data_IF_520757151850
#
_entry.id   IF_520757151850
#
_cell.length_a   1.000
_cell.length_b   1.000
_cell.length_c   1.000
_cell.angle_alpha   90.00
_cell.angle_beta   90.00
_cell.angle_gamma   90.00
#
_symmetry.space_group_name_H-M   'P 1'
#
loop_
_entity.id
_entity.type
_entity.pdbx_description
1 polymer ?
#
# COMPACT_ATOMS: atom_id res chain seq x y z
N UNK A 1 8.26 6.46 15.59
CA UNK A 1 7.41 7.59 15.44
C UNK A 1 5.98 6.81 14.94
N UNK A 2 4.78 7.47 15.03
CA UNK A 2 3.69 7.10 14.47
C UNK A 2 3.49 6.88 12.97
N UNK A 3 3.07 5.63 12.60
CA UNK A 3 2.70 5.99 11.17
C UNK A 3 2.36 6.82 10.55
N UNK A 4 2.17 7.36 9.40
CA UNK A 4 2.17 8.32 8.27
C UNK A 4 1.58 8.02 7.39
N UNK A 5 0.73 8.55 6.33
CA UNK A 5 0.44 8.73 5.51
C UNK A 5 1.16 9.57 4.69
N UNK A 6 1.85 8.83 3.32
CA UNK A 6 2.52 9.47 2.60
C UNK A 6 2.77 8.61 1.38
N UNK A 7 3.43 9.35 0.14
CA UNK A 7 3.99 8.61 -1.10
C UNK A 7 5.33 8.65 -0.48
N UNK A 8 6.17 7.61 -0.62
CA UNK A 8 7.51 7.03 -0.05
C UNK A 8 8.54 7.94 -1.26
N UNK A 9 9.63 8.43 -0.39
CA UNK A 9 10.57 9.31 -1.05
C UNK A 9 11.29 7.90 -2.43
N UNK A 10 11.06 6.79 -1.77
CA UNK A 10 12.17 5.72 -2.48
C UNK A 10 10.94 5.26 -3.93
N UNK A 11 9.69 5.81 -4.16
CA UNK A 11 8.68 5.40 -5.35
C UNK A 11 9.13 6.72 -5.94
N UNK A 12 9.61 8.22 -5.77
CA UNK A 12 9.70 9.32 -6.14
C UNK A 12 10.84 8.75 -7.07
N UNK A 13 12.24 8.51 -6.29
CA UNK A 13 13.20 7.82 -7.09
C UNK A 13 12.92 7.02 -7.75
N UNK A 14 12.19 6.47 -8.17
CA UNK A 14 11.91 4.47 -9.03
C UNK A 14 11.00 5.27 -10.07
N UNK A 15 10.19 6.17 -10.30
CA UNK A 15 9.51 7.07 -11.27
C UNK A 15 10.49 7.66 -11.98
N UNK A 16 11.97 8.20 -11.25
CA UNK A 16 12.54 8.95 -11.97
C UNK A 16 13.93 8.51 -12.38
N UNK A 17 14.14 7.24 -12.08
CA UNK A 17 15.05 6.47 -12.73
C UNK A 17 14.49 5.26 -13.31
N UNK A 18 13.38 5.20 -13.71
CA UNK A 18 12.50 4.44 -14.47
C UNK A 18 12.71 2.65 -13.96
N UNK A 19 12.56 2.48 -12.59
CA UNK A 19 12.85 1.52 -11.81
C UNK A 19 11.36 0.87 -11.48
N UNK A 20 10.29 2.16 -11.06
CA UNK A 20 9.03 0.93 -10.94
C UNK A 20 8.08 1.46 -12.22
N UNK A 21 7.28 0.71 -12.37
CA UNK A 21 6.40 0.68 -13.40
C UNK A 21 5.05 -0.01 -12.78
N UNK A 22 4.10 1.40 -12.83
CA UNK A 22 2.98 0.76 -12.10
C UNK A 22 1.81 0.12 -13.12
N UNK A 23 2.02 -0.24 -14.23
CA UNK A 23 1.40 -0.87 -15.41
C UNK A 23 1.69 -2.21 -15.40
N UNK A 24 2.91 -2.75 -14.97
CA UNK A 24 3.33 -3.93 -15.70
C UNK A 24 3.85 -5.04 -14.02
N UNK A 25 4.11 -4.13 -13.14
CA UNK A 25 5.02 -4.44 -11.90
C UNK A 25 4.13 -5.00 -10.95
N UNK A 26 4.39 -5.97 -10.27
CA UNK A 26 3.64 -6.98 -9.07
C UNK A 26 3.67 -5.93 -7.43
N UNK A 27 2.42 -5.22 -7.33
CA UNK A 27 2.39 -4.28 -6.64
C UNK A 27 1.34 -5.32 -5.15
N UNK A 28 2.27 -5.55 -3.78
CA UNK A 28 1.58 -5.93 -2.79
C UNK A 28 0.69 -4.79 -1.46
N UNK A 29 0.53 -5.24 -0.71
CA UNK A 29 -0.48 -4.57 -0.10
C UNK A 29 0.18 -4.90 1.47
N UNK A 30 1.08 -4.55 2.25
CA UNK A 30 1.08 -5.12 3.71
C UNK A 30 0.38 -4.32 4.98
N UNK A 31 0.13 -4.79 6.01
CA UNK A 31 -0.74 -4.09 7.31
C UNK A 31 0.34 -4.22 7.87
N UNK A 32 0.67 -2.88 8.55
CA UNK A 32 1.46 -2.65 9.58
C UNK A 32 0.81 -2.47 11.13
N UNK A 33 1.23 -2.67 12.43
CA UNK A 33 0.52 -2.61 13.55
C UNK A 33 0.94 -1.05 14.20
N UNK A 34 -0.20 -0.50 14.77
CA UNK A 34 -0.27 0.94 15.26
C UNK A 34 1.38 1.47 15.63
N UNK A 35 1.88 0.73 17.02
CA UNK A 35 3.46 0.73 16.86
C UNK A 35 4.70 0.77 15.88
N UNK A 36 4.30 0.69 14.63
CA UNK A 36 5.34 0.55 13.39
C UNK A 36 5.50 2.18 13.33
N UNK A 37 6.55 2.20 12.30
CA UNK A 37 6.60 3.54 11.71
C UNK A 37 7.20 3.76 9.87
N UNK A 38 5.82 2.85 9.76
CA UNK A 38 5.84 3.43 8.21
C UNK A 38 5.44 4.65 7.55
N UNK A 39 6.22 5.27 6.92
CA UNK A 39 6.23 6.55 6.62
C UNK A 39 6.55 6.94 5.14
N UNK A 40 6.51 8.16 4.83
CA UNK A 40 7.08 8.41 3.41
C UNK A 40 8.92 7.98 3.39
N UNK A 41 9.25 7.69 4.87
CA UNK A 41 10.41 7.55 4.63
C UNK A 41 10.83 6.16 4.70
N UNK A 42 10.01 5.49 4.82
CA UNK A 42 10.21 3.76 4.25
C UNK A 42 10.37 3.83 3.23
N UNK A 43 12.03 2.90 3.06
CA UNK A 43 12.34 2.52 1.35
C UNK A 43 12.14 1.35 0.73
N UNK A 44 11.73 0.22 1.91
CA UNK A 44 11.10 -1.40 0.89
C UNK A 44 10.61 -2.03 1.98
N UNK A 45 9.67 -3.11 1.53
CA UNK A 45 8.84 -2.98 2.82
C UNK A 45 9.81 -4.47 3.77
N UNK A 46 9.17 -4.42 5.01
CA UNK A 46 10.18 -5.61 5.49
C UNK A 46 8.37 -6.33 6.72
N UNK A 47 8.75 -7.52 6.83
CA UNK A 47 8.37 -8.21 8.12
C UNK A 47 8.59 -7.72 9.36
N UNK A 48 9.30 -6.80 9.75
CA UNK A 48 9.37 -6.27 10.91
C UNK A 48 7.97 -5.35 10.98
N UNK A 49 7.46 -5.94 12.40
CA UNK A 49 6.03 -4.68 12.92
C UNK A 49 5.34 -4.55 11.97
N UNK A 50 4.89 -5.83 10.82
CA UNK A 50 3.69 -6.28 10.08
C UNK A 50 2.98 -7.31 10.98
N UNK A 51 1.52 -7.09 10.76
CA UNK A 51 0.54 -8.04 11.43
C UNK A 51 1.24 -9.35 11.20
N UNK A 52 0.58 -10.47 11.99
CA UNK A 52 0.40 -11.63 11.48
C UNK A 52 -0.78 -12.69 12.40
N UNK A 53 -1.08 -13.51 11.41
CA UNK A 53 -2.34 -14.16 12.37
C UNK A 53 -3.06 -15.07 11.01
N UNK A 54 -4.21 -15.77 11.52
CA UNK A 54 -5.04 -16.82 11.29
C UNK A 54 -5.01 -16.37 9.57
N UNK A 55 -4.86 -16.85 8.70
CA UNK A 55 -5.42 -16.48 7.45
C UNK A 55 -4.23 -14.80 7.04
N UNK A 56 -3.50 -14.72 7.58
CA UNK A 56 -3.19 -13.25 7.23
C UNK A 56 -1.19 -13.83 7.19
N UNK A 57 -0.63 -14.37 6.15
CA UNK A 57 0.96 -14.27 6.70
C UNK A 57 1.49 -12.69 5.99
N UNK A 58 3.19 -12.49 6.76
CA UNK A 58 3.80 -11.55 6.35
C UNK A 58 4.34 -11.35 5.43
N UNK A 59 3.81 -10.31 4.45
CA UNK A 59 4.10 -9.57 3.24
C UNK A 59 2.71 -9.53 2.47
N UNK A 60 1.89 -9.37 3.19
CA UNK A 60 0.63 -8.63 2.74
C UNK A 60 -0.26 -9.66 1.16
N UNK A 61 -1.01 -9.16 0.69
CA UNK A 61 -2.05 -9.93 -0.47
C UNK A 61 -0.92 -9.10 -1.65
N UNK A 62 -1.80 -9.82 -3.01
CA UNK A 62 -1.37 -8.76 -3.87
C UNK A 62 -2.07 -7.62 -4.31
N UNK A 63 -2.08 -6.73 -4.76
CA UNK A 63 -3.12 -5.75 -5.55
C UNK A 63 -3.72 -6.53 -6.89
N UNK A 64 -4.78 -5.68 -7.10
CA UNK A 64 -5.26 -5.88 -8.49
C UNK A 64 -4.56 -5.01 -9.52
N UNK A 65 -3.78 -5.99 -10.52
CA UNK A 65 -3.17 -4.49 -11.20
C UNK A 65 -3.76 -3.14 -11.75
N UNK A 66 -3.69 -2.32 -11.37
CA UNK A 66 -3.72 -0.59 -12.09
C UNK A 66 -3.40 -0.47 -13.50
N UNK A 67 -3.34 0.51 -13.61
CA UNK A 67 -3.29 1.46 -15.28
C UNK A 67 -3.37 2.93 -14.91
N UNK A 68 -2.07 3.51 -15.28
CA UNK A 68 -1.21 5.12 -14.69
C UNK A 68 -2.59 5.69 -15.89
N UNK A 69 -2.74 6.53 -15.68
CA UNK A 69 -3.67 7.59 -16.43
C UNK A 69 -3.11 9.19 -15.90
N UNK A 70 -3.67 10.25 -17.42
CA UNK A 70 -3.16 11.26 -17.06
C UNK A 70 -4.52 12.22 -17.49
N UNK A 71 -4.47 13.39 -16.75
CA UNK A 71 -5.19 14.61 -17.31
C UNK A 71 -4.73 15.77 -16.62
N UNK A 72 -4.71 16.70 -17.68
CA UNK A 72 -4.32 17.99 -17.94
C UNK A 72 -2.78 17.65 -17.56
N UNK A 73 -2.05 18.65 -16.61
CA UNK A 73 -0.79 18.02 -16.29
C UNK A 73 -0.55 16.75 -15.38
N UNK A 74 -1.78 16.27 -14.80
CA UNK A 74 -1.61 15.44 -13.63
C UNK A 74 -1.70 13.67 -13.69
N UNK A 75 -0.53 13.57 -13.79
CA UNK A 75 -0.31 11.47 -13.49
C UNK A 75 -1.13 11.39 -12.69
N UNK A 76 -1.38 10.12 -12.47
CA UNK A 76 -2.43 9.14 -11.46
C UNK A 76 -2.67 8.10 -11.38
N UNK A 77 -2.73 7.10 -10.56
CA UNK A 77 -3.01 5.61 -10.29
C UNK A 77 -3.48 5.09 -8.56
N UNK A 78 -4.07 3.96 -9.12
CA UNK A 78 -4.38 3.18 -8.05
C UNK A 78 -4.81 1.54 -8.48
N UNK A 79 -4.53 0.63 -7.56
CA UNK A 79 -5.26 -0.53 -7.63
C UNK A 79 -6.15 -1.02 -8.42
N UNK A 80 -6.11 -1.69 -9.30
CA UNK A 80 -7.17 -1.87 -9.85
C UNK A 80 -8.79 -2.23 -9.20
N UNK A 81 -8.82 -2.63 -8.37
CA UNK A 81 -9.77 -3.47 -7.18
C UNK A 81 -9.56 -3.13 -5.87
N UNK A 82 -10.65 -3.16 -5.30
CA UNK A 82 -10.66 -2.95 -3.70
C UNK A 82 -9.57 -3.73 -3.59
N UNK A 83 -8.71 -4.00 -1.83
CA UNK A 83 -7.84 -4.85 -1.65
C UNK A 83 -8.59 -5.83 -0.46
N UNK A 84 -8.56 -6.88 -0.66
CA UNK A 84 -9.17 -7.68 -0.13
C UNK A 84 -8.85 -8.35 0.89
N UNK A 85 -8.64 -8.49 2.30
CA UNK A 85 -7.91 -9.89 3.50
C UNK A 85 -9.16 -10.79 3.91
N UNK A 86 -9.15 -12.01 3.20
CA UNK A 86 -10.57 -12.63 3.30
C UNK A 86 -10.53 -13.81 4.66
N UNK A 87 -11.03 -13.69 5.79
CA UNK A 87 -11.37 -14.38 7.00
C UNK A 87 -9.89 -13.95 7.89
N UNK A 88 -9.60 -13.41 7.94
CA UNK A 88 -8.23 -13.11 8.48
C UNK A 88 -8.66 -12.76 10.46
N UNK A 89 -7.78 -13.44 10.98
CA UNK A 89 -8.14 -13.15 12.44
C UNK A 89 -6.50 -12.41 12.73
N UNK A 90 -6.54 -10.94 13.10
CA UNK A 90 -5.65 -9.96 13.78
C UNK A 90 -5.65 -9.63 14.96
N UNK A 91 -5.73 -10.20 16.04
CA UNK A 91 -5.45 -9.49 17.39
C UNK A 91 -4.81 -8.58 17.36
N UNK A 92 -3.78 -7.98 16.87
CA UNK A 92 -3.04 -6.90 17.37
C UNK A 92 -3.49 -5.63 16.59
N UNK A 93 -3.37 -4.81 17.32
CA UNK A 93 -4.02 -3.32 16.41
C UNK A 93 -3.38 -3.12 15.46
N UNK A 94 -3.84 -2.27 14.40
CA UNK A 94 -2.86 -1.96 12.89
C UNK A 94 -3.88 -1.38 12.71
N UNK A 95 -3.05 -0.30 11.78
CA UNK A 95 -3.65 0.93 10.82
C UNK A 95 -2.95 2.07 9.77
N UNK A 96 -2.59 0.61 9.27
CA UNK A 96 -1.79 1.41 8.04
C UNK A 96 -1.45 0.26 7.22
N UNK A 97 -1.85 0.67 5.68
CA UNK A 97 -1.51 0.01 4.78
C UNK A 97 0.18 0.37 4.08
N UNK A 98 0.99 -0.72 3.22
CA UNK A 98 1.97 -0.26 3.09
C UNK A 98 1.77 -0.94 1.38
N UNK A 99 1.76 -0.27 0.36
CA UNK A 99 2.68 -0.24 -1.12
C UNK A 99 3.48 -0.58 -1.22
N UNK A 100 3.73 -1.47 -1.65
CA UNK A 100 5.07 -1.59 -2.11
C UNK A 100 5.24 -2.69 -3.67
N UNK A 101 6.44 -2.53 -4.39
CA UNK A 101 6.94 -3.09 -5.54
C UNK A 101 7.93 -3.91 -5.22
N UNK A 102 6.87 -5.59 -5.42
CA UNK A 102 7.42 -6.79 -5.42
C UNK A 102 8.66 -7.09 -6.24
N UNK A 103 8.28 -6.40 -7.60
CA UNK A 103 9.05 -6.51 -8.60
C UNK A 103 10.45 -5.61 -8.74
N UNK A 104 10.30 -4.85 -7.95
CA UNK A 104 11.83 -3.76 -7.97
C UNK A 104 12.51 -3.85 -5.99
N UNK A 105 12.74 -5.45 -6.01
CA UNK A 105 13.23 -5.15 -4.59
C UNK A 105 12.67 -4.92 -3.51
N UNK A 106 11.46 -5.01 -3.85
CA UNK A 106 10.10 -4.64 -2.31
C UNK A 106 10.15 -2.92 -2.02
N UNK A 107 10.39 -2.12 -3.01
CA UNK A 107 10.50 -0.95 -2.82
C UNK A 107 9.21 -0.49 -2.61
N UNK A 108 9.48 0.49 -1.49
CA UNK A 108 7.94 1.10 -0.86
C UNK A 108 7.74 2.00 -1.82
N UNK A 109 6.06 2.17 -2.28
CA UNK A 109 5.32 3.05 -3.26
C UNK A 109 5.16 4.11 -1.93
N UNK A 110 4.41 3.58 -0.84
CA UNK A 110 3.40 4.85 -0.28
C UNK A 110 2.74 4.00 0.93
N UNK A 111 2.30 4.93 1.76
CA UNK A 111 2.03 4.73 3.16
C UNK A 111 0.59 5.16 3.43
N UNK A 112 -0.88 4.52 3.50
CA UNK A 112 -2.57 4.99 3.73
C UNK A 112 -2.54 4.57 5.57
N UNK A 113 -2.93 5.61 6.24
CA UNK A 113 -3.07 5.23 7.04
C UNK A 113 -5.02 5.29 7.53
N UNK A 114 -5.59 4.72 8.52
CA UNK A 114 -6.89 4.03 8.43
C UNK A 114 -7.12 4.21 10.52
N UNK A 115 -8.40 4.13 10.50
CA UNK A 115 -8.55 4.12 12.31
C UNK A 115 -8.13 2.48 12.58
N UNK A 116 -7.39 2.93 14.00
CA UNK A 116 -6.86 1.50 14.29
C UNK A 116 -8.04 0.66 14.50
N UNK A 117 -7.59 -0.81 14.27
CA UNK A 117 -8.44 -1.86 14.40
C UNK A 117 -7.51 -3.15 14.42
N UNK A 118 -8.59 -4.22 15.22
CA UNK A 118 -8.33 -5.81 15.36
C UNK A 118 -9.15 -6.09 14.41
N UNK A 119 -9.46 -7.83 13.93
CA UNK A 119 -10.27 -8.72 12.89
C UNK A 119 -9.93 -9.90 13.73
N UNK A 120 -11.13 -10.68 13.85
CA UNK A 120 -11.31 -12.26 14.27
C UNK A 120 -12.87 -12.34 13.10
N UNK A 121 -11.76 -13.74 12.30
CA UNK A 121 -12.57 -14.53 11.61
C UNK A 121 -13.65 -13.63 11.00
N UNK A 122 -12.89 -12.59 10.25
CA UNK A 122 -13.57 -11.39 9.53
C UNK A 122 -12.71 -10.95 8.21
N UNK A 123 -13.46 -10.30 7.59
CA UNK A 123 -12.53 -9.61 5.96
C UNK A 123 -12.53 -8.23 6.00
N UNK A 124 -11.36 -7.63 5.91
CA UNK A 124 -10.68 -6.44 5.64
C UNK A 124 -10.98 -5.91 4.06
N UNK A 125 -11.71 -5.03 4.43
CA UNK A 125 -11.84 -4.44 2.24
C UNK A 125 -11.45 -2.74 2.74
N UNK A 126 -9.96 -2.88 1.97
CA UNK A 126 -9.75 -1.24 1.51
C UNK A 126 -9.97 -1.12 0.47
N UNK A 127 -11.19 0.03 0.43
CA UNK A 127 -11.81 0.18 -0.86
C UNK A 127 -11.33 1.25 -1.62
N UNK A 128 -10.90 1.16 -3.00
CA UNK A 128 -10.27 2.09 -3.84
C UNK A 128 -10.94 3.32 -4.00
N UNK A 129 -10.63 4.17 -4.37
CA UNK A 129 -11.51 5.52 -4.83
C UNK A 129 -11.62 5.55 -6.16
N UNK A 130 -12.58 6.28 -6.89
CA UNK A 130 -12.56 6.52 -8.11
C UNK A 130 -11.16 6.59 -8.93
N UNK A 131 -10.68 6.00 -9.77
CA UNK A 131 -9.48 6.29 -10.09
C UNK A 131 -9.47 7.67 -11.40
N UNK A 132 -9.29 8.71 -10.85
CA UNK A 132 -9.25 10.50 -11.52
C UNK A 132 -8.36 11.31 -11.47
N UNK A 133 -7.86 12.24 -11.43
CA UNK A 133 -7.10 13.29 -11.29
C UNK A 133 -7.64 13.68 -10.18
N UNK A 134 -8.47 13.98 -9.14
CA UNK A 134 -8.75 14.09 -8.03
C UNK A 134 -8.88 13.70 -7.13
N UNK A 135 -9.18 12.09 -7.43
CA UNK A 135 -9.72 11.22 -6.79
C UNK A 135 -8.80 10.36 -6.46
N UNK A 136 -8.09 10.02 -7.65
CA UNK A 136 -6.93 8.38 -7.43
C UNK A 136 -6.11 8.31 -5.99
N UNK A 137 -5.62 7.34 -6.10
CA UNK A 137 -5.00 7.28 -4.33
C UNK A 137 -3.71 7.64 -4.43
N UNK A 138 -2.77 7.80 -5.75
CA UNK A 138 -1.81 8.72 -6.31
C UNK A 138 -1.99 9.74 -7.56
N UNK A 139 -1.21 10.66 -7.34
CA UNK A 139 -1.18 11.76 -7.88
C UNK A 139 -0.17 12.40 -8.49
N UNK A 140 0.37 13.01 -8.75
CA UNK A 140 1.75 13.65 -9.29
C UNK A 140 1.13 14.74 -10.13
N UNK A 141 1.64 16.23 -9.96
CA UNK A 141 1.23 17.15 -10.31
C UNK A 141 2.52 17.97 -11.28
#
# INVERSE_FOLDING_TARGET
>A
MANSQAISVQFKSDILTKTCNLNSDTIKAALYVTTASISGSTTAYSATNEVSGPNYSAGGVATTAGTVATSGTTAYWQPGANIVYTNVTLTTAFDTVLLYDTTNSNHAIGSWTFGAQTITAGTLTLTMPTNGSTTALIQLN
#
